data_IF_792800332337
#
_entry.id   IF_792800332337
#
_cell.length_a   1.000
_cell.length_b   1.000
_cell.length_c   1.000
_cell.angle_alpha   90.00
_cell.angle_beta   90.00
_cell.angle_gamma   90.00
#
_symmetry.space_group_name_H-M   'P 1'
#
loop_
_entity.id
_entity.type
_entity.pdbx_description
1 polymer ?
#
# COMPACT_ATOMS: atom_id res chain seq x y z
N UNK A 1 -15.38 7.52 -8.55
CA UNK A 1 -14.70 6.54 -8.80
C UNK A 1 -16.01 5.85 -8.69
N UNK A 2 -16.77 5.22 -9.51
CA UNK A 2 -18.26 4.43 -9.51
C UNK A 2 -18.56 3.73 -8.64
N UNK A 3 -16.99 2.58 -8.34
CA UNK A 3 -17.38 1.65 -7.08
C UNK A 3 -17.47 2.12 -5.99
N UNK A 4 -17.29 3.44 -5.57
CA UNK A 4 -17.04 4.29 -4.47
C UNK A 4 -18.51 4.90 -4.18
N UNK A 5 -18.97 5.34 -5.34
CA UNK A 5 -20.41 5.96 -5.35
C UNK A 5 -21.84 4.69 -4.85
N UNK A 6 -20.99 3.35 -5.75
CA UNK A 6 -21.86 2.43 -5.31
C UNK A 6 -21.98 1.83 -3.69
N UNK A 7 -20.99 2.01 -3.15
CA UNK A 7 -20.68 1.66 -1.54
C UNK A 7 -20.71 2.74 -0.70
N UNK A 8 -21.56 3.96 -1.04
CA UNK A 8 -22.49 5.14 -0.69
C UNK A 8 -21.21 6.13 0.24
N UNK A 9 -20.18 6.26 -0.74
CA UNK A 9 -19.34 7.13 -0.46
C UNK A 9 -18.72 8.02 -1.65
N UNK A 10 -18.25 9.72 -1.07
CA UNK A 10 -17.95 10.21 -2.12
C UNK A 10 -16.84 9.84 -3.76
N UNK A 11 -16.87 10.15 -4.31
CA UNK A 11 -16.31 9.77 -5.73
C UNK A 11 -14.88 9.76 -5.67
N UNK A 12 -14.33 10.57 -5.02
CA UNK A 12 -13.20 11.08 -4.78
C UNK A 12 -12.58 10.52 -3.42
N UNK A 13 -11.50 9.68 -3.10
CA UNK A 13 -10.95 9.84 -1.56
C UNK A 13 -10.77 10.89 -1.10
N UNK A 14 -10.88 11.14 0.53
CA UNK A 14 -10.09 11.99 1.32
C UNK A 14 -9.34 11.31 2.24
N UNK A 15 -9.05 10.46 1.82
CA UNK A 15 -8.19 9.57 3.28
C UNK A 15 -7.64 8.16 2.82
N UNK A 16 -6.49 7.65 2.82
CA UNK A 16 -6.11 6.79 2.46
C UNK A 16 -5.36 5.91 3.83
N UNK A 17 -5.02 4.72 3.11
CA UNK A 17 -3.62 3.53 4.22
C UNK A 17 -2.47 3.50 3.56
N UNK A 18 -1.11 3.55 4.21
CA UNK A 18 -0.01 3.24 3.21
C UNK A 18 0.59 2.11 4.20
N UNK A 19 0.69 1.17 3.42
CA UNK A 19 1.86 -0.47 3.91
C UNK A 19 2.83 -0.95 3.03
N UNK A 20 3.49 -1.80 3.32
CA UNK A 20 4.85 -2.73 2.11
C UNK A 20 4.45 -4.10 2.78
N UNK A 21 4.18 -4.34 1.46
CA UNK A 21 4.60 -6.01 1.33
C UNK A 21 5.98 -6.56 0.79
N UNK A 22 6.45 -7.33 1.65
CA UNK A 22 7.67 -7.78 1.10
C UNK A 22 7.65 -9.30 0.21
N UNK A 23 7.78 -9.56 -0.90
CA UNK A 23 7.53 -11.01 -1.63
C UNK A 23 8.95 -11.40 -2.10
N UNK A 24 8.68 -12.59 -2.41
CA UNK A 24 9.93 -13.13 -3.05
C UNK A 24 9.79 -13.08 -4.90
N UNK A 25 11.00 -12.50 -5.14
CA UNK A 25 10.97 -11.99 -6.51
C UNK A 25 12.46 -12.66 -7.03
N UNK A 26 12.32 -14.78 -7.32
CA UNK A 26 13.22 -15.42 -7.70
C UNK A 26 14.02 -14.64 -9.15
N UNK A 27 13.22 -14.37 -9.97
CA UNK A 27 13.68 -13.56 -11.43
C UNK A 27 14.08 -12.22 -11.42
N UNK A 28 14.13 -11.10 -10.79
CA UNK A 28 13.79 -10.16 -10.81
C UNK A 28 15.38 -9.29 -10.69
N UNK A 29 15.61 -8.36 -11.43
CA UNK A 29 16.98 -8.11 -11.98
C UNK A 29 17.17 -7.42 -10.98
N UNK A 30 16.31 -6.54 -10.08
CA UNK A 30 16.66 -5.87 -9.22
C UNK A 30 15.99 -6.62 -7.49
N UNK A 31 16.47 -6.99 -6.93
CA UNK A 31 16.01 -7.36 -5.98
C UNK A 31 17.01 -7.31 -4.40
N UNK A 32 16.36 -7.00 -3.80
CA UNK A 32 17.12 -7.17 -1.86
C UNK A 32 17.05 -8.43 -1.21
N UNK A 33 17.61 -8.24 -0.40
CA UNK A 33 17.40 -8.83 1.10
C UNK A 33 17.09 -8.11 2.52
N UNK A 34 15.75 -8.68 2.65
CA UNK A 34 14.52 -8.57 4.05
C UNK A 34 15.20 -9.07 4.92
N UNK A 35 16.39 -8.70 6.28
CA UNK A 35 16.88 -9.56 7.15
C UNK A 35 15.99 -9.91 8.04
N UNK A 36 14.83 -8.94 8.46
CA UNK A 36 13.78 -9.36 9.28
C UNK A 36 12.88 -10.35 8.88
N UNK A 37 12.64 -10.39 7.61
CA UNK A 37 11.76 -11.10 7.15
C UNK A 37 12.77 -12.79 6.65
N UNK A 38 13.86 -12.46 6.45
CA UNK A 38 14.79 -13.68 5.95
C UNK A 38 13.87 -13.91 4.12
N UNK A 39 13.83 -12.69 3.59
CA UNK A 39 13.11 -12.95 2.07
C UNK A 39 14.36 -11.82 1.12
N UNK A 40 14.80 -13.01 0.34
CA UNK A 40 14.84 -12.41 -0.85
C UNK A 40 14.13 -11.81 -2.01
N UNK A 41 13.60 -10.66 -2.47
CA UNK A 41 12.84 -9.96 -3.36
C UNK A 41 12.90 -8.66 -3.45
N UNK A 42 11.34 -8.32 -3.75
CA UNK A 42 10.93 -6.31 -4.31
C UNK A 42 9.68 -6.53 -2.81
N UNK A 43 9.77 -5.48 -2.91
CA UNK A 43 9.16 -4.88 -1.61
C UNK A 43 7.66 -3.96 -2.00
N UNK A 44 6.86 -4.27 -2.16
CA UNK A 44 5.43 -3.72 -2.97
C UNK A 44 4.52 -2.35 -1.71
N UNK A 45 5.27 -1.16 -1.98
CA UNK A 45 4.07 -0.15 -1.37
C UNK A 45 3.08 0.31 -1.65
N UNK A 46 2.27 -0.04 -0.96
CA UNK A 46 1.05 1.06 -2.05
C UNK A 46 0.02 1.47 -0.84
N UNK A 47 -0.86 2.35 -1.68
CA UNK A 47 -1.82 3.31 -1.11
C UNK A 47 -2.94 2.77 -1.53
N UNK A 48 -3.81 2.69 -0.31
CA UNK A 48 -5.47 2.17 -0.44
C UNK A 48 -6.25 3.12 -0.23
N UNK A 49 -7.45 3.69 -1.06
CA UNK A 49 -8.72 4.04 -0.03
C UNK A 49 -9.09 3.56 1.70
N UNK A 50 -9.86 4.22 2.23
CA UNK A 50 -10.92 3.19 3.66
C UNK A 50 -10.97 2.39 3.54
N UNK A 51 -11.38 1.64 1.95
CA UNK A 51 -12.47 1.14 1.76
C UNK A 51 -11.06 -0.30 1.01
N UNK A 52 -10.12 0.21 0.59
CA UNK A 52 -9.16 -1.08 0.18
C UNK A 52 -9.30 -0.85 -1.58
N UNK A 53 -9.49 0.21 -2.21
CA UNK A 53 -9.16 0.57 -3.29
C UNK A 53 -7.58 1.21 -3.90
N UNK A 54 -7.43 0.45 -4.56
CA UNK A 54 -5.55 0.71 -4.93
C UNK A 54 -5.82 2.61 -5.70
N UNK A 55 -4.93 2.94 -5.10
CA UNK A 55 -4.41 4.61 -5.68
C UNK A 55 -3.22 4.36 -5.92
N UNK A 56 -2.09 3.74 -5.37
CA UNK A 56 -0.83 4.18 -5.95
C UNK A 56 -0.15 2.63 -5.17
N UNK A 57 0.68 2.50 -6.50
CA UNK A 57 1.49 1.45 -6.35
C UNK A 57 3.12 1.68 -6.76
N UNK A 58 3.99 1.21 -5.44
CA UNK A 58 5.21 1.34 -6.00
C UNK A 58 6.62 0.17 -5.47
N UNK A 59 7.39 0.09 -6.40
CA UNK A 59 7.97 -1.31 -6.28
C UNK A 59 9.13 -1.29 -5.96
N UNK A 60 10.10 -1.14 -4.81
CA UNK A 60 11.26 -0.98 -4.75
C UNK A 60 11.87 -2.91 -4.19
N UNK A 61 13.36 -2.62 -4.29
CA UNK A 61 14.37 -3.49 -3.74
C UNK A 61 13.70 -3.91 -2.21
N UNK A 62 13.99 -5.04 -1.56
CA UNK A 62 13.98 -5.13 -0.16
C UNK A 62 14.59 -4.54 1.11
N UNK A 63 15.88 -4.07 0.64
CA UNK A 63 16.60 -3.63 1.25
C UNK A 63 16.70 -2.14 1.64
N UNK A 64 15.61 -1.39 0.48
CA UNK A 64 15.07 0.02 1.01
C UNK A 64 14.37 -0.03 1.86
N UNK A 65 14.50 0.54 3.02
CA UNK A 65 13.92 1.04 3.90
C UNK A 65 12.11 1.68 3.66
N UNK A 66 11.19 1.29 4.43
CA UNK A 66 9.96 1.84 3.89
C UNK A 66 9.40 3.04 4.15
N UNK A 67 10.39 3.89 4.68
CA UNK A 67 9.69 5.05 4.64
C UNK A 67 10.16 5.70 3.57
N UNK A 68 11.56 5.30 2.89
CA UNK A 68 11.99 6.10 1.60
C UNK A 68 11.12 5.41 0.16
N UNK A 69 10.41 4.07 0.10
CA UNK A 69 9.77 4.19 -0.94
C UNK A 69 8.37 4.95 -0.51
N UNK A 70 7.88 4.95 0.82
CA UNK A 70 6.70 5.89 1.32
C UNK A 70 6.54 7.44 0.43
N UNK A 71 8.15 8.19 0.56
CA UNK A 71 8.23 9.17 0.40
C UNK A 71 7.69 9.67 -1.19
N UNK A 72 8.09 8.62 -2.09
CA UNK A 72 7.80 8.13 -3.39
C UNK A 72 5.80 8.30 -3.82
N UNK A 73 5.47 7.82 -2.95
CA UNK A 73 4.08 7.21 -2.67
C UNK A 73 3.30 8.40 -2.62
N UNK A 74 3.71 9.09 -1.71
CA UNK A 74 3.05 10.43 -1.16
C UNK A 74 3.23 11.78 -1.94
N UNK A 75 4.04 11.78 -3.12
CA UNK A 75 4.40 12.18 -4.08
C UNK A 75 2.98 12.11 -5.21
N UNK A 76 3.25 11.02 -5.53
CA UNK A 76 2.88 10.50 -6.87
C UNK A 76 0.96 10.49 -6.26
N UNK A 77 0.28 10.24 -4.46
CA UNK A 77 -0.70 9.99 -4.52
C UNK A 77 -1.32 11.52 -4.29
N UNK A 78 -0.35 12.62 -3.91
CA UNK A 78 -0.56 14.32 -3.86
C UNK A 78 -0.73 14.88 -5.65
N UNK A 79 -0.44 14.15 -6.62
CA UNK A 79 -0.08 14.49 -7.83
C UNK A 79 -1.62 13.94 -8.48
N UNK A 80 -2.03 12.60 -7.88
CA UNK A 80 -2.97 11.58 -9.00
C UNK A 80 -4.49 12.08 -7.85
N UNK A 81 -4.26 12.53 -6.49
CA UNK A 81 -5.22 12.15 -5.83
C UNK A 81 -5.36 13.13 -4.82
N UNK A 82 -5.57 14.69 -5.37
CA UNK A 82 -5.22 15.96 -4.69
C UNK A 82 -6.47 16.04 -3.54
N UNK A 83 -7.22 15.54 -3.62
CA UNK A 83 -8.53 15.51 -2.05
C UNK A 83 -8.13 14.50 -1.24
N UNK A 84 -6.95 13.73 -1.25
CA UNK A 84 -6.62 12.97 -0.80
C UNK A 84 -5.58 13.92 0.58
N UNK A 85 -6.13 14.58 2.16
CA UNK A 85 -5.16 14.83 2.82
C UNK A 85 -5.20 14.06 3.81
N UNK A 86 -5.84 12.76 4.38
CA UNK A 86 -5.39 11.92 5.74
C UNK A 86 -4.69 10.58 5.01
N UNK A 87 -3.77 10.28 5.85
CA UNK A 87 -3.04 8.72 5.56
C UNK A 87 -2.94 8.28 7.01
N UNK A 88 -3.02 6.72 6.82
CA UNK A 88 -3.14 5.93 8.21
C UNK A 88 -2.03 5.17 7.56
N UNK A 89 -0.77 5.50 8.46
CA UNK A 89 0.81 4.23 8.36
C UNK A 89 0.46 3.23 9.69
N UNK A 90 1.64 2.50 9.39
CA UNK A 90 2.14 2.11 10.89
C UNK A 90 3.57 2.45 11.58
N UNK A 91 3.85 2.20 12.87
CA UNK A 91 5.08 2.17 12.92
C UNK A 91 6.49 2.74 12.46
N UNK A 92 6.59 1.99 11.68
CA UNK A 92 8.00 1.75 10.89
C UNK A 92 7.67 2.88 10.04
N UNK A 93 6.50 3.99 9.55
CA UNK A 93 6.98 4.86 9.17
C UNK A 93 6.61 6.13 9.61
N UNK A 94 7.25 6.19 11.07
CA UNK A 94 7.34 6.89 11.97
C UNK A 94 8.51 7.51 12.14
N UNK A 95 8.80 8.30 11.13
CA UNK A 95 10.27 8.86 10.58
C UNK A 95 10.56 9.97 10.30
N UNK A 96 11.28 11.44 10.73
CA UNK A 96 10.57 12.69 10.72
C UNK A 96 11.05 13.00 9.63
N UNK A 97 11.69 12.74 8.70
CA UNK A 97 11.68 13.44 7.33
C UNK A 97 10.79 12.58 6.31
N UNK A 98 10.24 11.59 6.82
CA UNK A 98 8.41 11.32 6.09
C UNK A 98 7.35 12.44 6.62
N UNK A 99 7.24 12.64 7.95
CA UNK A 99 6.61 13.36 8.80
C UNK A 99 6.58 14.80 7.87
N UNK A 100 7.59 15.07 7.73
CA UNK A 100 8.29 16.70 7.31
C UNK A 100 8.04 17.01 6.29
N UNK A 101 7.94 15.73 5.25
CA UNK A 101 7.46 15.76 3.61
C UNK A 101 6.21 15.62 3.69
N UNK A 102 5.51 14.85 4.70
CA UNK A 102 3.97 14.61 4.54
C UNK A 102 3.68 15.87 4.62
N UNK A 103 4.09 16.63 5.65
CA UNK A 103 3.39 18.05 5.81
C UNK A 103 3.65 19.36 4.71
N UNK A 104 4.56 19.08 3.92
CA UNK A 104 4.97 19.99 3.17
C UNK A 104 4.14 19.63 1.92
N UNK A 105 3.48 18.83 2.06
CA UNK A 105 2.76 18.10 0.45
C UNK A 105 1.13 18.24 1.22
N UNK A 106 1.13 18.65 2.16
CA UNK A 106 -0.36 19.21 2.99
C UNK A 106 -1.35 17.89 3.19
N UNK A 107 -0.42 16.65 3.32
CA UNK A 107 -0.79 15.71 4.18
C UNK A 107 -0.88 15.51 5.97
N UNK A 108 -1.84 14.80 6.57
CA UNK A 108 -1.95 14.41 7.58
C UNK A 108 -1.34 13.09 7.89
N UNK A 109 -0.22 12.45 8.22
CA UNK A 109 -0.30 11.14 8.27
C UNK A 109 -0.14 10.55 9.80
N UNK A 110 -1.29 9.81 10.02
CA UNK A 110 -1.77 9.56 11.26
C UNK A 110 -0.79 7.98 11.47
N UNK A 111 -0.04 7.75 12.06
CA UNK A 111 0.63 6.60 12.61
C UNK A 111 -0.08 5.60 13.74
N UNK A 112 -1.23 4.94 13.65
CA UNK A 112 -1.33 3.87 14.14
C UNK A 112 -0.82 3.13 14.69
N UNK A 113 -0.42 3.35 16.09
CA UNK A 113 0.47 2.15 17.14
C UNK A 113 -0.49 1.28 17.67
N UNK A 114 0.52 0.46 18.33
CA UNK A 114 -0.22 -0.91 19.33
C UNK A 114 -0.18 -0.01 20.54
N UNK A 115 -0.98 -0.33 21.10
CA UNK A 115 -1.09 0.48 22.84
C UNK A 115 -0.05 -0.30 23.59
N UNK A 116 0.95 -0.05 24.31
CA UNK A 116 1.89 -0.09 24.80
C UNK A 116 1.80 -1.14 26.77
N UNK A 117 -0.20 -1.37 26.76
CA UNK A 117 0.05 -2.19 27.91
C UNK A 117 -1.24 -3.09 27.05
N UNK A 118 -1.25 -3.19 26.01
CA UNK A 118 -2.09 -4.34 25.05
C UNK A 118 -1.47 -5.74 24.93
N UNK A 119 -2.34 -6.21 26.17
CA UNK A 119 -1.64 -7.98 25.88
C UNK A 119 -3.15 -8.41 24.65
N UNK A 120 -2.26 -9.38 24.02
CA UNK A 120 -3.18 -10.09 22.74
C UNK A 120 -3.31 -9.15 21.94
N UNK A 121 -4.34 -9.95 21.12
CA UNK A 121 -4.39 -9.58 19.17
C UNK A 121 -5.37 -7.99 19.65
N UNK A 122 -5.42 -6.92 19.20
CA UNK A 122 -6.03 -5.83 18.98
C UNK A 122 -6.12 -5.35 17.68
N UNK A 123 -7.84 -5.08 17.15
CA UNK A 123 -8.22 -4.29 15.36
C UNK A 123 -7.74 -3.21 15.74
N UNK A 124 -6.47 -2.72 15.17
CA UNK A 124 -5.90 -1.38 14.68
C UNK A 124 -6.42 -0.71 13.83
N UNK A 125 -7.77 0.30 14.02
CA UNK A 125 -8.23 0.67 13.01
C UNK A 125 -7.76 1.18 12.09
N UNK A 126 -8.64 1.23 10.93
CA UNK A 126 -7.73 0.78 9.65
C UNK A 126 -6.75 1.08 9.14
N UNK A 127 -5.74 0.02 9.67
CA UNK A 127 -4.90 -0.75 9.15
C UNK A 127 -5.30 -2.12 9.04
N UNK A 128 -6.47 -2.89 8.93
CA UNK A 128 -6.54 -3.89 8.55
C UNK A 128 -6.92 -3.88 6.69
N UNK A 129 -7.45 -2.77 6.63
CA UNK A 129 -8.03 -2.31 5.29
C UNK A 129 -6.76 -2.82 4.18
N UNK A 130 -5.94 -2.10 4.36
CA UNK A 130 -4.55 -2.23 3.62
C UNK A 130 -3.62 -3.80 3.52
N UNK A 131 -3.86 -4.11 4.84
CA UNK A 131 -3.18 -5.69 5.20
C UNK A 131 -4.52 -7.01 4.54
N UNK A 132 -5.73 -6.22 4.56
CA UNK A 132 -6.93 -7.11 2.94
C UNK A 132 -6.78 -7.11 2.22
N UNK A 133 -6.25 -5.85 1.35
CA UNK A 133 -5.70 -5.69 0.61
C UNK A 133 -5.12 -6.31 -0.40
N UNK A 134 -3.82 -6.48 0.66
CA UNK A 134 -2.49 -7.55 0.67
C UNK A 134 -3.09 -9.09 0.08
N UNK A 135 -4.01 -9.59 0.91
CA UNK A 135 -4.99 -10.68 1.06
C UNK A 135 -5.65 -10.70 -0.11
N UNK A 136 -6.13 -9.56 -0.85
CA UNK A 136 -6.45 -10.08 -2.42
C UNK A 136 -5.75 -10.06 -3.61
N UNK A 137 -4.65 -9.51 -2.69
CA UNK A 137 -3.43 -9.00 -3.63
C UNK A 137 -3.07 -11.21 -4.14
N UNK A 138 -2.80 -11.28 -2.80
CA UNK A 138 -2.26 -13.17 -3.01
C UNK A 138 -3.18 -13.76 -3.61
N UNK A 139 -4.74 -13.95 -3.08
CA UNK A 139 -5.36 -14.63 -3.83
C UNK A 139 -5.41 -14.48 -5.02
N UNK A 140 -4.97 -13.33 -6.14
CA UNK A 140 -4.66 -13.58 -7.51
C UNK A 140 -2.94 -14.32 -6.91
N UNK A 141 -3.55 -15.68 -7.37
CA UNK A 141 -1.89 -16.35 -6.99
C UNK A 141 -0.76 -16.14 -8.25
N UNK A 142 -1.06 -15.31 -9.14
CA UNK A 142 0.28 -15.14 -9.50
C UNK A 142 0.84 -13.81 -8.71
N UNK A 143 0.36 -13.42 -8.06
CA UNK A 143 0.92 -12.39 -7.00
C UNK A 143 1.49 -12.75 -5.85
N UNK A 144 1.65 -13.97 -5.72
CA UNK A 144 1.85 -14.90 -4.11
C UNK A 144 3.91 -14.66 -4.13
N UNK A 145 4.22 -14.51 -5.38
CA UNK A 145 5.65 -14.75 -5.56
C UNK A 145 6.10 -13.50 -7.02
N UNK A 146 6.60 -12.41 -6.91
CA UNK A 146 7.14 -11.94 -7.94
C UNK A 146 7.92 -12.59 -9.31
N UNK A 147 7.40 -13.29 -10.22
CA UNK A 147 8.16 -14.13 -11.36
C UNK A 147 8.31 -13.06 -12.20
N UNK A 148 8.54 -11.75 -12.11
CA UNK A 148 8.85 -11.06 -13.23
C UNK A 148 10.43 -10.52 -13.11
N UNK A 149 10.73 -10.28 -14.17
CA UNK A 149 12.33 -9.59 -14.51
C UNK A 149 12.66 -8.20 -13.86
N UNK A 150 11.61 -7.20 -14.56
CA UNK A 150 11.15 -5.97 -14.46
C UNK A 150 10.18 -5.70 -13.51
N UNK A 151 10.58 -4.24 -12.61
CA UNK A 151 9.78 -3.49 -11.94
C UNK A 151 8.12 -3.06 -12.68
N UNK A 152 8.31 -2.71 -13.41
CA UNK A 152 7.13 -2.14 -14.64
C UNK A 152 6.49 -2.94 -14.63
N UNK A 153 6.69 -4.27 -15.09
CA UNK A 153 6.07 -5.34 -15.42
C UNK A 153 5.16 -5.81 -14.29
N UNK A 154 5.84 -5.82 -13.18
CA UNK A 154 5.42 -6.54 -11.66
C UNK A 154 4.22 -5.60 -11.37
N UNK A 155 4.42 -4.59 -11.48
CA UNK A 155 3.65 -3.21 -11.25
C UNK A 155 2.22 -3.64 -12.06
N UNK A 156 2.67 -3.65 -13.58
CA UNK A 156 1.41 -3.99 -14.41
C UNK A 156 0.59 -5.36 -13.68
N UNK A 157 1.27 -6.54 -12.98
CA UNK A 157 0.50 -7.31 -12.73
C UNK A 157 -0.40 -7.23 -11.63
N UNK A 158 -0.25 -5.90 -10.82
CA UNK A 158 -0.66 -5.75 -9.94
C UNK A 158 -1.66 -4.91 -9.94
N UNK A 159 -1.75 -3.73 -10.75
CA UNK A 159 -2.69 -3.07 -11.37
C UNK A 159 -4.15 -3.98 -12.33
N UNK A 160 -3.93 -4.94 -13.16
CA UNK A 160 -4.63 -6.12 -13.42
C UNK A 160 -5.35 -6.86 -12.71
N UNK A 161 -4.44 -7.36 -11.44
CA UNK A 161 -5.18 -7.76 -10.65
C UNK A 161 -6.41 -7.09 -9.58
N UNK A 162 -5.84 -5.67 -9.18
CA UNK A 162 -6.48 -5.18 -8.50
C UNK A 162 -7.73 -4.59 -9.74
N UNK A 163 -7.62 -3.88 -10.68
CA UNK A 163 -8.19 -3.98 -11.77
C UNK A 163 -9.69 -5.03 -12.07
N UNK A 164 -9.51 -6.34 -11.76
CA UNK A 164 -9.96 -6.93 -12.12
C UNK A 164 -11.33 -7.36 -10.66
N UNK A 165 -10.47 -7.15 -9.63
CA UNK A 165 -11.44 -6.78 -8.03
C UNK A 165 -12.38 -5.65 -8.63
N UNK A 166 -11.71 -4.61 -9.03
CA UNK A 166 -12.49 -3.52 -8.76
C UNK A 166 -13.65 -3.61 -9.93
N UNK A 167 -13.39 -4.14 -11.23
CA UNK A 167 -14.31 -4.41 -12.26
C UNK A 167 -15.73 -5.81 -11.23
N UNK A 168 -15.35 -6.38 -10.84
CA UNK A 168 -16.36 -7.13 -10.24
C UNK A 168 -16.84 -6.79 -9.22
N UNK A 169 -16.30 -5.56 -8.19
CA UNK A 169 -16.94 -4.92 -7.36
C UNK A 169 -18.71 -3.79 -8.13
N UNK A 170 -17.87 -3.21 -9.44
CA UNK A 170 -18.76 -2.60 -10.31
C UNK A 170 -19.64 -3.64 -10.70
N UNK A 171 -19.76 -4.37 -11.45
CA UNK A 171 -20.68 -5.59 -11.87
C UNK A 171 -21.72 -6.20 -11.32
N UNK A 172 -20.80 -6.59 -9.99
CA UNK A 172 -21.55 -7.28 -8.62
C UNK A 172 -21.58 -6.47 -7.21
N UNK A 173 -22.46 -5.49 -7.21
CA UNK A 173 -22.53 -4.23 -6.27
C UNK A 173 -23.27 -5.25 -4.49
#
# INVERSE_FOLDING_TARGET
>A
MLDRELAGRQPCPSAGVIDSQTVKAPSADKRGYDAAKKIVGRKRHIAVDTDGRLLMVNLTSTDIADSTGALAVLEAVKKRWPGVKHLFADGAYDRTALMDRAATLDFVVEVVRRHEQQTGFAVLPRRWVVERTFGWMVRWRRLVRDYEQRADVSEAMIHIAMSGLLLRRIAHP
#
